data_IF_968106157132
#
_entry.id   IF_968106157132
#
_cell.length_a   1.000
_cell.length_b   1.000
_cell.length_c   1.000
_cell.angle_alpha   90.00
_cell.angle_beta   90.00
_cell.angle_gamma   90.00
#
_symmetry.space_group_name_H-M   'P 1'
#
loop_
_entity.id
_entity.type
_entity.pdbx_description
1 polymer ?
#
# COMPACT_ATOMS: atom_id res chain seq x y z
N UNK A 1 15.11 1.74 5.86
CA UNK A 1 13.81 2.69 5.87
C UNK A 1 13.67 3.56 4.79
N UNK A 2 12.61 3.67 4.21
CA UNK A 2 12.73 3.89 3.08
C UNK A 2 11.50 4.91 2.82
N UNK A 3 10.98 5.92 2.18
CA UNK A 3 10.15 6.36 2.30
C UNK A 3 9.03 6.59 0.75
N UNK A 4 7.74 6.15 0.96
CA UNK A 4 6.57 5.89 0.20
C UNK A 4 5.99 7.12 -0.61
N UNK A 5 5.28 7.66 -1.20
CA UNK A 5 4.70 8.50 -1.60
C UNK A 5 3.73 8.19 -2.27
N UNK A 6 1.98 8.02 -2.06
CA UNK A 6 0.96 7.98 -2.73
C UNK A 6 -0.18 9.11 -2.78
N UNK A 7 -0.09 9.46 -4.70
CA UNK A 7 -0.91 10.76 -4.92
C UNK A 7 -2.06 10.00 -5.33
N UNK A 8 -3.11 10.51 -4.80
CA UNK A 8 -4.51 10.15 -5.56
C UNK A 8 -5.72 10.62 -5.99
N UNK A 9 -6.57 10.55 -6.44
CA UNK A 9 -7.80 10.95 -6.72
C UNK A 9 -8.79 11.34 -6.03
N UNK A 10 -8.79 12.30 -5.01
CA UNK A 10 -9.83 12.45 -3.88
C UNK A 10 -11.37 12.48 -4.29
N UNK A 11 -11.53 12.67 -5.32
CA UNK A 11 -13.34 12.45 -5.97
C UNK A 11 -13.35 11.40 -6.12
N UNK A 12 -12.36 10.05 -6.77
CA UNK A 12 -12.73 8.49 -6.81
C UNK A 12 -12.36 8.05 -5.42
N UNK A 13 -10.92 8.27 -4.87
CA UNK A 13 -10.45 7.33 -3.86
C UNK A 13 -10.63 8.57 -2.67
N UNK A 14 -11.23 7.41 -1.39
CA UNK A 14 -11.17 8.26 -0.01
C UNK A 14 -9.83 7.91 0.67
N UNK A 15 -9.46 8.87 1.35
CA UNK A 15 -8.28 8.83 2.29
C UNK A 15 -7.99 7.55 3.28
N UNK A 16 -9.23 6.67 3.70
CA UNK A 16 -9.04 5.31 4.01
C UNK A 16 -8.52 4.28 3.44
N UNK A 17 -8.64 4.25 2.43
CA UNK A 17 -8.59 3.19 0.87
C UNK A 17 -7.03 3.49 0.40
N UNK A 18 -7.13 4.79 0.23
CA UNK A 18 -5.31 5.41 -0.22
C UNK A 18 -4.59 4.74 0.81
N UNK A 19 -4.61 4.66 2.54
CA UNK A 19 -3.97 4.81 3.47
C UNK A 19 -3.50 3.18 3.50
N UNK A 20 -5.04 2.32 3.00
CA UNK A 20 -5.08 0.80 3.24
C UNK A 20 -3.71 0.49 2.00
N UNK A 21 -4.03 0.98 0.73
CA UNK A 21 -3.29 0.64 -0.26
C UNK A 21 -1.56 0.86 0.43
N UNK A 22 -1.70 1.94 0.90
CA UNK A 22 0.21 2.41 0.92
C UNK A 22 0.25 1.45 2.25
N UNK A 23 -0.24 1.05 2.88
CA UNK A 23 0.09 0.13 3.87
C UNK A 23 0.27 -1.02 3.48
N UNK A 24 -0.12 -2.05 2.67
CA UNK A 24 -0.74 -3.19 1.83
C UNK A 24 1.34 -2.91 1.18
N UNK A 25 1.17 -2.03 0.14
CA UNK A 25 2.41 -2.27 -0.34
C UNK A 25 3.43 -1.97 0.40
N UNK A 26 4.00 -1.21 1.16
CA UNK A 26 5.04 -1.31 2.25
C UNK A 26 4.60 -2.67 2.98
N UNK A 27 3.84 -3.57 3.22
CA UNK A 27 4.15 -4.52 3.75
C UNK A 27 4.24 -5.56 2.86
N UNK A 28 4.17 -5.84 1.82
CA UNK A 28 4.73 -6.77 0.18
C UNK A 28 6.17 -6.44 0.22
N UNK A 29 7.00 -4.90 0.49
CA UNK A 29 8.05 -4.56 0.06
C UNK A 29 8.66 -5.17 1.82
N UNK A 30 8.50 -5.06 2.41
CA UNK A 30 9.12 -5.61 4.01
C UNK A 30 8.63 -6.93 3.73
N UNK A 31 7.74 -7.69 3.69
CA UNK A 31 7.88 -9.41 3.64
C UNK A 31 7.08 -9.51 2.17
N UNK A 32 8.01 -10.10 1.12
CA UNK A 32 8.08 -10.51 0.45
C UNK A 32 7.49 -11.74 0.14
N UNK A 33 7.74 -12.82 0.93
CA UNK A 33 6.96 -13.81 0.96
C UNK A 33 5.25 -13.92 1.22
N UNK A 34 4.62 -12.82 1.45
CA UNK A 34 3.26 -12.71 1.03
C UNK A 34 2.83 -12.86 -0.51
N UNK A 35 3.55 -12.42 -0.73
CA UNK A 35 3.52 -12.23 -2.65
C UNK A 35 3.34 -13.97 -3.30
N UNK A 36 4.33 -14.49 -2.42
CA UNK A 36 4.33 -16.07 -3.02
C UNK A 36 3.07 -16.59 -2.60
N UNK A 37 3.02 -16.23 -1.58
CA UNK A 37 2.25 -17.27 -0.28
C UNK A 37 0.75 -16.66 -0.31
N UNK A 38 0.17 -15.45 -1.11
CA UNK A 38 -1.26 -14.75 -1.38
C UNK A 38 -1.70 -14.63 -0.38
N UNK A 39 -1.07 -13.91 1.00
CA UNK A 39 -1.47 -14.20 2.54
C UNK A 39 -1.18 -12.44 2.91
#
# INVERSE_FOLDING_TARGET
MMYLALSHDHRLIDGEEAVRLLVAIKELIEDPGRILLEV
#
